data_IF_062166412725
#
_entry.id   IF_062166412725
#
_cell.length_a   1.000
_cell.length_b   1.000
_cell.length_c   1.000
_cell.angle_alpha   90.00
_cell.angle_beta   90.00
_cell.angle_gamma   90.00
#
_symmetry.space_group_name_H-M   'P 1'
#
loop_
_entity.id
_entity.type
_entity.pdbx_description
1 polymer ?
#
# COMPACT_ATOMS: atom_id res chain seq x y z
N UNK A 1 -9.69 1.79 -7.82
CA UNK A 1 -9.16 0.80 -6.38
C UNK A 1 -9.42 1.97 -5.46
N UNK A 2 -8.32 2.88 -5.53
CA UNK A 2 -8.07 3.91 -4.23
C UNK A 2 -9.55 5.08 -4.18
N UNK A 3 -10.26 5.37 -5.13
CA UNK A 3 -11.51 6.30 -5.39
C UNK A 3 -12.83 5.87 -5.93
N UNK A 4 -13.28 4.62 -5.24
CA UNK A 4 -14.26 4.22 -5.64
C UNK A 4 -15.80 5.01 -6.63
N UNK A 5 -15.27 6.05 -5.98
CA UNK A 5 -17.09 7.02 -6.59
C UNK A 5 -16.52 7.94 -7.45
N UNK A 6 -16.24 8.15 -8.59
CA UNK A 6 -15.83 9.46 -9.51
C UNK A 6 -16.68 10.76 -9.12
N UNK A 7 -17.79 10.82 -8.30
CA UNK A 7 -18.25 12.05 -7.86
C UNK A 7 -17.69 12.52 -6.52
N UNK A 8 -16.70 11.44 -6.21
CA UNK A 8 -16.41 11.71 -4.52
C UNK A 8 -15.52 13.08 -4.50
N UNK A 9 -15.99 13.98 -3.30
CA UNK A 9 -15.21 14.81 -3.41
C UNK A 9 -13.72 14.85 -3.23
N UNK A 10 -12.78 15.62 -4.02
CA UNK A 10 -11.45 15.58 -3.62
C UNK A 10 -10.92 16.78 -2.84
N UNK A 11 -10.10 16.58 -1.88
CA UNK A 11 -8.87 18.00 -1.59
C UNK A 11 -7.61 17.20 -1.78
N UNK A 12 -6.86 17.89 -3.11
CA UNK A 12 -5.33 17.85 -2.77
C UNK A 12 -4.29 18.33 -2.00
N UNK A 13 -2.98 17.36 -1.68
CA UNK A 13 -2.17 17.96 -1.16
C UNK A 13 -1.60 17.45 -2.40
N UNK A 14 -0.71 18.66 -2.85
CA UNK A 14 0.49 18.42 -3.98
C UNK A 14 1.91 19.72 -3.57
N UNK A 15 3.15 19.20 -4.35
CA UNK A 15 4.30 20.30 -3.79
C UNK A 15 3.39 21.56 -4.67
N UNK A 16 3.79 22.58 -4.32
CA UNK A 16 3.37 23.89 -4.40
C UNK A 16 4.01 24.11 -5.67
N UNK A 17 2.91 24.64 -6.80
CA UNK A 17 3.34 24.58 -8.21
C UNK A 17 2.74 23.84 -9.55
N UNK A 18 2.15 22.31 -8.38
CA UNK A 18 1.97 21.26 -9.12
C UNK A 18 0.26 21.33 -8.94
N UNK A 19 -0.37 22.00 -8.38
CA UNK A 19 -1.83 21.64 -7.98
C UNK A 19 -2.38 21.38 -9.36
N UNK A 20 -2.34 22.53 -10.40
CA UNK A 20 -3.31 22.62 -11.50
C UNK A 20 -2.64 21.60 -12.34
N UNK A 21 -2.00 21.10 -12.25
CA UNK A 21 -1.47 19.53 -12.87
C UNK A 21 -2.09 18.13 -12.40
N UNK A 22 -2.24 18.29 -10.51
CA UNK A 22 -2.62 17.41 -10.32
C UNK A 22 -4.09 17.27 -10.60
N UNK A 23 -5.02 18.62 -10.74
CA UNK A 23 -6.17 19.04 -11.25
C UNK A 23 -6.66 17.87 -12.71
N UNK A 24 -5.95 18.50 -13.41
CA UNK A 24 -6.00 18.49 -14.88
C UNK A 24 -5.47 16.74 -15.11
N UNK A 25 -4.54 16.12 -14.19
CA UNK A 25 -4.45 14.81 -14.36
C UNK A 25 -5.24 13.79 -13.79
N UNK A 26 -6.57 14.32 -12.61
CA UNK A 26 -7.52 13.28 -12.08
C UNK A 26 -8.60 14.23 -13.06
N UNK A 27 -8.85 14.92 -13.64
CA UNK A 27 -9.98 15.06 -14.97
C UNK A 27 -9.89 14.51 -15.89
N UNK A 28 -8.44 13.77 -16.29
CA UNK A 28 -8.15 13.02 -17.61
C UNK A 28 -8.90 12.02 -17.68
N UNK A 29 -8.67 11.63 -16.41
CA UNK A 29 -9.93 9.93 -16.00
C UNK A 29 -10.66 10.38 -15.41
N UNK A 30 -11.81 11.19 -15.09
CA UNK A 30 -13.01 11.58 -14.76
C UNK A 30 -13.32 12.03 -13.70
N UNK A 31 -12.37 12.07 -12.73
CA UNK A 31 -12.33 12.95 -11.42
C UNK A 31 -12.38 14.22 -11.59
N UNK A 32 -13.41 15.18 -11.64
CA UNK A 32 -14.20 16.44 -12.07
C UNK A 32 -14.45 16.70 -10.60
N UNK A 33 -14.56 16.27 -9.96
CA UNK A 33 -15.02 17.01 -8.09
C UNK A 33 -13.99 17.28 -7.32
N UNK A 34 -12.73 18.10 -7.72
CA UNK A 34 -11.62 18.47 -7.03
C UNK A 34 -11.85 20.19 -6.52
N UNK A 35 -12.36 20.04 -5.08
CA UNK A 35 -12.63 21.31 -3.93
C UNK A 35 -11.46 22.22 -4.03
N UNK A 36 -10.49 21.60 -3.74
CA UNK A 36 -9.33 22.33 -3.62
C UNK A 36 -8.19 21.70 -3.40
N UNK A 37 -7.39 22.25 -2.98
CA UNK A 37 -6.21 22.05 -1.94
C UNK A 37 -5.15 22.40 -1.14
N UNK A 38 -4.65 22.13 -0.27
CA UNK A 38 -3.89 22.15 1.10
C UNK A 38 -3.30 23.23 0.73
N UNK A 39 -2.82 24.52 0.81
CA UNK A 39 -2.26 25.72 0.31
C UNK A 39 -1.17 25.21 1.83
N UNK A 40 0.39 25.02 0.96
CA UNK A 40 1.73 24.96 1.95
C UNK A 40 1.73 23.69 2.45
N UNK A 41 0.78 22.76 1.65
CA UNK A 41 1.11 21.08 1.51
C UNK A 41 0.78 20.44 3.16
N UNK A 42 1.22 19.33 3.75
CA UNK A 42 1.46 18.67 4.72
C UNK A 42 1.87 19.67 5.74
N UNK A 43 2.62 20.37 5.55
CA UNK A 43 3.48 21.12 6.99
C UNK A 43 2.40 22.15 7.31
N UNK A 44 1.44 22.59 6.20
CA UNK A 44 0.54 23.44 6.70
C UNK A 44 -0.71 22.93 7.24
N UNK A 45 -0.99 21.58 7.73
CA UNK A 45 -1.95 21.11 8.35
C UNK A 45 -2.04 21.27 9.98
N UNK A 46 -2.31 22.08 10.61
CA UNK A 46 -2.45 22.21 11.66
C UNK A 46 -3.06 20.94 12.59
N UNK A 47 -4.18 19.79 12.34
CA UNK A 47 -3.93 18.69 12.82
C UNK A 47 -2.93 17.57 12.91
N UNK A 48 -3.83 16.93 13.73
CA UNK A 48 -2.96 15.42 14.52
C UNK A 48 -2.68 14.38 12.93
N UNK A 49 -1.33 14.23 13.01
CA UNK A 49 -1.31 13.34 11.34
C UNK A 49 -1.01 11.54 12.20
N UNK A 50 -1.45 11.21 11.33
CA UNK A 50 -1.45 9.60 11.47
C UNK A 50 0.25 9.30 11.04
N UNK A 51 0.74 8.21 12.00
CA UNK A 51 2.38 7.77 11.20
C UNK A 51 2.04 6.26 11.01
N UNK A 52 2.66 5.66 9.92
CA UNK A 52 2.91 4.41 9.69
C UNK A 52 4.49 3.97 10.22
N UNK A 53 4.27 3.36 10.76
CA UNK A 53 5.41 2.19 11.30
C UNK A 53 6.09 1.25 9.92
N UNK A 54 7.07 1.96 10.33
CA UNK A 54 8.21 1.35 8.95
C UNK A 54 9.53 -0.01 10.16
N UNK A 55 10.10 -0.79 8.64
CA UNK A 55 10.93 -1.54 8.93
C UNK A 55 11.46 -2.20 7.30
N UNK A 56 12.55 -2.32 7.81
CA UNK A 56 13.36 -2.26 6.47
C UNK A 56 13.52 -3.80 6.19
N UNK A 57 13.53 -4.24 5.11
CA UNK A 57 13.66 -5.72 4.53
C UNK A 57 14.68 -6.33 5.16
N UNK A 58 15.81 -5.73 5.89
CA UNK A 58 16.63 -6.72 6.35
C UNK A 58 16.99 -6.65 7.97
N UNK A 59 15.85 -6.29 8.46
CA UNK A 59 15.55 -6.19 9.82
C UNK A 59 14.63 -7.09 9.69
N UNK A 60 13.47 -6.74 9.00
CA UNK A 60 12.41 -7.77 8.74
C UNK A 60 12.74 -9.16 8.70
N UNK A 61 13.67 -9.16 8.21
CA UNK A 61 14.40 -11.01 8.28
C UNK A 61 14.32 -11.57 9.20
N UNK A 62 14.66 -10.96 10.16
CA UNK A 62 14.78 -11.63 11.57
C UNK A 62 13.44 -12.13 12.00
N UNK A 63 12.46 -11.44 12.18
CA UNK A 63 11.13 -11.64 12.76
C UNK A 63 10.46 -12.32 11.60
N UNK A 64 10.30 -13.05 10.21
CA UNK A 64 9.80 -13.13 9.16
C UNK A 64 8.60 -14.12 9.51
N UNK A 65 9.41 -15.53 10.22
CA UNK A 65 8.66 -16.46 10.14
C UNK A 65 7.67 -16.65 11.43
N UNK A 66 7.55 -15.37 12.17
CA UNK A 66 6.05 -15.52 13.41
C UNK A 66 5.61 -14.24 13.28
N UNK A 67 6.00 -13.89 11.77
CA UNK A 67 4.88 -12.23 10.85
C UNK A 67 3.95 -13.03 10.52
N UNK A 68 2.72 -12.06 10.75
CA UNK A 68 1.70 -12.46 9.40
C UNK A 68 1.96 -11.10 8.35
N UNK A 69 2.15 -11.56 7.11
CA UNK A 69 2.67 -11.09 5.94
C UNK A 69 1.71 -10.76 5.13
N UNK A 70 1.50 -9.53 4.85
CA UNK A 70 0.71 -9.70 3.53
C UNK A 70 1.33 -8.81 2.38
N UNK A 71 1.16 -8.94 1.30
CA UNK A 71 1.73 -9.17 -0.32
C UNK A 71 0.14 -8.34 -0.67
N UNK A 72 0.59 -6.99 -0.97
CA UNK A 72 -0.31 -6.16 -1.47
C UNK A 72 0.02 -5.66 -2.91
N UNK A 73 1.11 -6.93 -3.47
CA UNK A 73 0.81 -6.57 -5.08
C UNK A 73 0.02 -7.38 -5.76
N UNK A 74 -0.13 -7.04 -7.21
CA UNK A 74 -1.35 -7.97 -8.32
C UNK A 74 -1.24 -8.75 -8.21
N UNK A 75 -2.10 -9.98 -8.21
CA UNK A 75 -2.40 -11.54 -7.84
C UNK A 75 -1.46 -11.71 -9.20
N UNK A 76 -0.70 -11.50 -9.96
CA UNK A 76 0.40 -12.09 -10.93
C UNK A 76 1.72 -12.22 -11.19
N UNK A 77 2.24 -11.04 -10.15
CA UNK A 77 3.26 -10.65 -8.98
C UNK A 77 3.28 -11.46 -8.47
N UNK A 78 2.33 -11.70 -6.99
CA UNK A 78 2.29 -12.88 -6.36
C UNK A 78 2.47 -14.40 -6.35
N UNK A 79 1.60 -14.84 -7.64
CA UNK A 79 1.81 -15.83 -8.39
C UNK A 79 3.22 -16.32 -9.06
N UNK A 80 4.15 -15.28 -9.43
CA UNK A 80 5.02 -14.85 -9.69
C UNK A 80 6.45 -16.04 -9.06
N UNK A 81 6.21 -15.22 -7.49
CA UNK A 81 7.13 -15.76 -6.80
C UNK A 81 6.65 -14.51 -5.59
N UNK A 82 6.59 -14.95 -3.99
CA UNK A 82 6.39 -14.27 -3.32
C UNK A 82 7.26 -14.74 -1.79
N UNK A 83 6.99 -14.42 -0.70
CA UNK A 83 7.95 -14.88 0.41
C UNK A 83 6.50 -15.95 1.24
N UNK A 84 7.63 -17.03 1.89
CA UNK A 84 6.54 -17.99 2.01
C UNK A 84 5.90 -17.85 3.00
N UNK A 85 4.18 -18.22 2.99
CA UNK A 85 3.72 -18.18 4.27
C UNK A 85 3.10 -16.77 3.63
N UNK A 86 3.81 -15.70 2.79
CA UNK A 86 2.97 -14.40 2.91
C UNK A 86 1.15 -14.71 2.44
N UNK A 87 0.19 -13.65 2.70
CA UNK A 87 -1.21 -13.28 2.11
C UNK A 87 -0.84 -12.78 1.15
N UNK A 88 -1.84 -13.02 0.19
CA UNK A 88 -1.88 -12.43 -0.57
C UNK A 88 -3.42 -11.67 -0.51
N UNK A 89 -2.46 -10.21 -0.54
CA UNK A 89 -4.04 -9.12 -0.46
C UNK A 89 -3.90 -7.75 -1.43
N UNK A 90 -4.19 -7.34 -2.76
CA UNK A 90 -4.09 -6.76 -3.65
C UNK A 90 -4.53 -5.62 -3.52
N UNK A 91 -3.60 -4.52 -3.60
CA UNK A 91 -4.64 -3.37 -3.52
C UNK A 91 -5.90 -3.04 -4.30
N UNK A 92 -5.22 -3.68 -5.42
CA UNK A 92 -6.47 -3.20 -7.02
C UNK A 92 -7.90 -3.78 -6.01
N UNK A 93 -8.41 -4.23 -4.81
CA UNK A 93 -9.43 -5.05 -4.43
C UNK A 93 -9.47 -4.89 -3.03
N UNK A 94 -8.61 -3.94 -2.39
CA UNK A 94 -8.60 -4.14 -0.95
C UNK A 94 -9.78 -3.53 -0.22
N UNK A 95 -10.75 -3.20 -0.95
CA UNK A 95 -12.24 -2.46 -0.53
C UNK A 95 -12.96 -4.04 -0.42
N UNK A 96 -13.11 -4.73 -1.51
CA UNK A 96 -13.74 -5.83 -1.19
C UNK A 96 -13.59 -6.62 -0.24
N UNK A 97 -12.08 -6.80 0.29
CA UNK A 97 -11.42 -8.02 1.07
C UNK A 97 -11.07 -7.22 2.47
N UNK A 98 -11.35 -6.12 3.12
CA UNK A 98 -11.46 -5.95 4.11
C UNK A 98 -11.66 -6.70 5.14
N UNK A 99 -13.08 -7.10 5.12
CA UNK A 99 -13.40 -8.58 6.18
C UNK A 99 -13.09 -9.73 6.24
N UNK A 100 -11.81 -9.65 5.34
CA UNK A 100 -11.41 -11.04 5.49
C UNK A 100 -9.54 -11.35 6.17
N UNK A 101 -9.74 -9.98 6.74
CA UNK A 101 -8.53 -9.70 8.35
C UNK A 101 -9.16 -9.56 9.43
N UNK A 102 -7.78 -9.75 10.74
CA UNK A 102 -8.62 -9.59 12.11
C UNK A 102 -7.97 -8.10 12.33
N UNK A 103 -9.16 -6.73 12.73
CA UNK A 103 -8.27 -5.87 13.21
C UNK A 103 -7.41 -5.51 14.11
N UNK A 104 -7.50 -6.52 14.91
CA UNK A 104 -6.41 -6.33 16.31
C UNK A 104 -5.15 -7.36 15.78
N UNK A 105 -5.03 -7.85 14.52
CA UNK A 105 -4.08 -8.85 14.21
C UNK A 105 -2.73 -7.88 13.99
N UNK A 106 -1.15 -7.90 14.48
CA UNK A 106 -0.42 -7.62 13.71
C UNK A 106 -0.44 -8.04 12.20
N UNK A 107 0.23 -6.74 11.75
CA UNK A 107 0.48 -7.15 9.85
C UNK A 107 1.71 -6.61 9.25
N UNK A 108 2.59 -7.51 9.17
CA UNK A 108 3.83 -6.81 8.10
C UNK A 108 3.41 -6.55 6.66
N UNK A 109 3.47 -5.61 6.05
CA UNK A 109 2.83 -5.61 4.85
C UNK A 109 3.86 -4.68 4.00
N UNK A 110 3.90 -5.60 2.50
CA UNK A 110 4.66 -5.24 1.55
C UNK A 110 4.25 -4.91 0.23
N UNK A 111 4.91 -4.39 -1.36
CA UNK A 111 4.60 -4.40 -2.12
C UNK A 111 5.62 -4.56 -2.94
N UNK A 112 5.96 -3.93 -4.00
CA UNK A 112 7.16 -4.11 -4.76
C UNK A 112 8.55 -3.45 -4.24
N UNK A 113 8.08 -2.06 -3.93
CA UNK A 113 9.05 -0.94 -3.35
C UNK A 113 8.88 -0.19 -2.45
N UNK A 114 7.79 -0.77 -1.91
CA UNK A 114 7.14 0.47 -0.78
C UNK A 114 5.89 1.16 -0.82
N UNK A 115 5.84 1.42 -2.11
CA UNK A 115 4.65 2.39 -2.13
C UNK A 115 3.21 2.26 -2.44
N UNK A 116 3.12 1.02 -3.38
CA UNK A 116 1.34 0.57 -2.74
C UNK A 116 1.10 0.43 -1.18
N UNK A 117 1.71 -0.16 -0.29
CA UNK A 117 2.03 -0.88 1.07
C UNK A 117 1.44 0.15 1.57
N UNK A 118 2.40 1.38 1.46
CA UNK A 118 2.15 2.77 2.68
C UNK A 118 0.33 2.97 2.01
N UNK A 119 0.15 3.16 0.72
CA UNK A 119 -1.61 3.06 0.33
C UNK A 119 -2.25 2.16 1.39
N UNK A 120 -2.17 0.95 1.17
CA UNK A 120 -2.54 -0.36 1.39
C UNK A 120 -2.96 -0.32 3.28
N UNK A 121 -2.26 0.11 3.82
CA UNK A 121 -1.88 0.62 5.36
C UNK A 121 -3.32 1.61 5.87
N UNK A 122 -2.47 2.91 4.76
CA UNK A 122 -3.59 4.02 4.70
C UNK A 122 -5.24 3.68 4.60
N UNK A 123 -5.30 3.35 3.75
CA UNK A 123 -6.63 2.50 3.82
C UNK A 123 -7.31 1.58 5.06
N UNK A 124 -6.55 0.61 5.48
CA UNK A 124 -6.78 -0.36 6.33
C UNK A 124 -6.95 0.36 7.78
N UNK A 125 -5.98 1.44 7.94
CA UNK A 125 -6.36 2.42 9.37
C UNK A 125 -7.77 3.27 9.38
N UNK A 126 -7.99 3.33 8.04
CA UNK A 126 -9.33 4.32 8.15
C UNK A 126 -10.37 3.37 8.69
N UNK A 127 -10.06 2.26 8.27
CA UNK A 127 -11.26 1.21 8.06
C UNK A 127 -10.89 0.31 10.09
N UNK A 128 -10.19 0.98 10.76
CA UNK A 128 -10.02 0.52 12.03
C UNK A 128 -8.94 -0.45 12.27
N UNK A 129 -8.30 -1.11 11.56
CA UNK A 129 -7.17 -1.98 11.40
C UNK A 129 -5.61 -1.24 12.38
N UNK A 130 -4.79 -1.68 13.31
CA UNK A 130 -4.11 -1.36 14.36
C UNK A 130 -3.29 -2.39 13.67
N UNK A 131 -2.17 -1.86 14.50
CA UNK A 131 -0.56 -2.82 14.65
C UNK A 131 -0.10 -3.11 12.93
N UNK A 132 -0.29 -2.18 12.05
CA UNK A 132 0.71 -2.35 10.81
C UNK A 132 1.51 -2.02 10.90
N UNK A 133 2.48 -2.67 10.48
CA UNK A 133 3.82 -2.26 9.76
C UNK A 133 4.45 -1.98 8.21
N UNK A 134 5.16 -0.97 8.06
CA UNK A 134 5.41 -1.58 6.13
C UNK A 134 7.03 -1.50 6.23
N UNK A 135 7.18 -2.59 5.25
CA UNK A 135 8.14 -3.09 4.82
C UNK A 135 9.06 -2.30 3.69
N UNK A 136 9.74 -1.41 3.87
CA UNK A 136 9.77 -0.06 3.19
C UNK A 136 10.63 -0.52 1.88
N UNK A 137 11.50 -1.89 1.53
CA UNK A 137 11.79 -1.97 0.64
C UNK A 137 10.64 -3.08 -0.62
N UNK A 138 9.78 -3.29 0.28
CA UNK A 138 9.46 -4.14 0.09
C UNK A 138 10.08 -5.88 -0.67
N UNK A 139 9.02 -6.32 -1.86
CA UNK A 139 9.79 -7.36 -2.38
C UNK A 139 10.98 -7.16 -3.35
N UNK A 140 11.56 -5.93 -3.30
CA UNK A 140 12.87 -6.08 -4.25
C UNK A 140 14.08 -5.57 -2.98
N UNK A 141 13.18 -5.52 -1.72
CA UNK A 141 14.54 -5.62 -0.42
C UNK A 141 14.93 -7.05 0.03
N UNK A 142 13.88 -8.13 -0.50
CA UNK A 142 13.82 -9.36 -0.06
C UNK A 142 14.84 -10.41 -0.79
N UNK A 143 15.04 -10.08 -2.10
CA UNK A 143 16.40 -10.39 -2.75
C UNK A 143 17.36 -10.62 -2.15
N UNK A 144 17.82 -9.51 -1.09
CA UNK A 144 19.06 -9.45 -0.68
C UNK A 144 19.31 -10.26 0.90
N UNK A 145 18.00 -11.12 1.40
CA UNK A 145 18.00 -11.75 2.47
C UNK A 145 17.96 -13.29 2.48
N UNK A 146 18.05 -13.95 3.61
CA UNK A 146 17.66 -15.13 3.21
C UNK A 146 16.19 -15.19 3.58
N UNK A 147 15.40 -14.54 3.46
CA UNK A 147 13.84 -15.29 3.43
C UNK A 147 13.88 -15.76 2.69
N UNK A 148 12.46 -17.07 2.50
CA UNK A 148 11.99 -18.09 2.19
C UNK A 148 11.06 -17.81 0.70
N UNK A 149 11.39 -17.53 -0.21
CA UNK A 149 10.68 -17.63 -1.64
C UNK A 149 10.27 -18.89 -2.32
N UNK A 150 8.90 -18.39 -2.45
CA UNK A 150 8.49 -19.76 -3.23
C UNK A 150 9.52 -19.67 -5.08
N UNK A 151 8.99 -21.04 -5.61
CA UNK A 151 9.72 -21.12 -6.44
C UNK A 151 9.56 -20.13 -7.87
N UNK A 152 10.47 -19.01 -8.48
CA UNK A 152 10.05 -18.26 -9.37
C UNK A 152 8.73 -19.44 -10.64
N UNK A 153 7.61 -18.58 -10.92
CA UNK A 153 6.90 -19.20 -12.13
C UNK A 153 6.78 -17.91 -12.84
N UNK A 154 6.83 -18.03 -13.97
CA UNK A 154 6.98 -16.63 -15.40
C UNK A 154 5.44 -16.56 -15.34
N UNK A 155 4.87 -15.46 -14.98
CA UNK A 155 3.28 -14.87 -15.59
C UNK A 155 2.98 -15.56 -16.77
N UNK A 156 3.78 -15.46 -17.55
CA UNK A 156 3.13 -15.89 -18.97
C UNK A 156 2.75 -17.73 -18.85
N UNK A 157 3.11 -18.01 -17.75
CA UNK A 157 2.47 -19.87 -17.71
C UNK A 157 1.79 -19.83 -16.77
N UNK A 158 0.85 -18.95 -16.31
CA UNK A 158 0.11 -19.30 -14.92
C UNK A 158 -1.15 -19.02 -16.21
N UNK A 159 -2.20 -19.89 -16.37
CA UNK A 159 -3.16 -20.09 -16.93
C UNK A 159 -4.44 -19.44 -15.61
#
# INVERSE_FOLDING_TARGET
ALIEDIKQPIVLIAPEGKEEEAVLRLARVGYDNTLGYLKGGVEAYEGTLNTIETIPAKEFEGIYRDSNILDVRKPGEFSAEHVADAQTFPLDFINDHLNELEKSTPYHVHCAGGYRSVISISILMQNGYTNLVNITEGYAGFRGTEMELTDYVCPSTVK
#
